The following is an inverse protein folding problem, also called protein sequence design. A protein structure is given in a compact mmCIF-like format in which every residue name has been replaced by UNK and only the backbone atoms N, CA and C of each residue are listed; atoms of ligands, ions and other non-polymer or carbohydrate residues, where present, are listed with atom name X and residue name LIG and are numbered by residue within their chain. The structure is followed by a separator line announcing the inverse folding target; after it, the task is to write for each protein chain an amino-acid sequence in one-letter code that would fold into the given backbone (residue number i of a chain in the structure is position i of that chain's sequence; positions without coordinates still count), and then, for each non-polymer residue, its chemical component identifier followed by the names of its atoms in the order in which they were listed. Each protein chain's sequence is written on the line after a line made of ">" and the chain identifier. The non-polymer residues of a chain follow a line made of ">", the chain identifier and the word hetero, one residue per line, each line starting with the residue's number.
data_IF_051114520562
#
_entry.id   IF_051114520562
#
_cell.length_a   1.000
_cell.length_b   1.000
_cell.length_c   1.000
_cell.angle_alpha   90.00
_cell.angle_beta   90.00
_cell.angle_gamma   90.00
#
_symmetry.space_group_name_H-M   'P 1'
#
loop_
_entity.id
_entity.type
_entity.pdbx_description
1 polymer ?
#
# COMPACT_ATOMS: atom_id res chain seq x y z
N UNK A 1 -46.07 33.40 14.55
CA UNK A 1 -45.19 33.10 14.79
C UNK A 1 -44.82 32.74 14.30
N UNK A 2 -44.44 32.43 14.23
CA UNK A 2 -43.43 31.38 13.75
C UNK A 2 -42.60 31.01 13.93
N UNK A 3 -42.12 31.29 13.47
CA UNK A 3 -41.30 30.56 12.64
C UNK A 3 -41.19 29.75 12.87
N UNK A 4 -40.70 29.05 12.16
CA UNK A 4 -40.11 28.13 12.94
C UNK A 4 -39.07 28.02 11.97
N UNK A 5 -38.57 27.51 11.98
CA UNK A 5 -37.27 27.33 11.45
C UNK A 5 -36.84 26.62 11.59
N UNK A 6 -36.18 25.78 11.28
CA UNK A 6 -36.04 24.77 10.79
C UNK A 6 -34.41 24.77 10.70
N UNK A 7 -34.35 24.46 10.85
CA UNK A 7 -33.21 23.68 10.91
C UNK A 7 -32.73 23.27 10.28
N UNK A 8 -32.47 22.82 9.02
CA UNK A 8 -31.96 22.19 8.80
C UNK A 8 -30.87 21.42 8.57
N UNK A 9 -30.57 21.04 9.13
CA UNK A 9 -29.63 20.48 9.69
C UNK A 9 -28.56 19.64 8.44
N UNK A 10 -28.05 19.98 8.39
CA UNK A 10 -27.70 19.18 7.50
C UNK A 10 -26.75 18.46 7.45
N UNK A 11 -26.60 17.73 7.29
CA UNK A 11 -25.69 16.98 7.66
C UNK A 11 -24.88 16.39 6.68
N UNK A 12 -23.89 16.54 6.91
CA UNK A 12 -23.39 16.07 6.29
C UNK A 12 -22.78 14.79 5.90
N UNK A 13 -22.98 14.02 6.04
CA UNK A 13 -22.17 13.13 5.82
C UNK A 13 -21.16 12.63 5.52
N UNK A 14 -20.41 12.70 5.77
CA UNK A 14 -19.34 13.01 5.20
C UNK A 14 -18.87 11.79 4.59
N UNK A 15 -18.10 11.87 4.38
CA UNK A 15 -17.30 11.06 3.77
C UNK A 15 -16.95 10.39 4.22
N UNK A 16 -17.32 10.48 5.27
CA UNK A 16 -16.69 9.32 4.86
C UNK A 16 -16.73 7.85 4.59
N UNK A 17 -17.06 8.15 3.63
CA UNK A 17 -16.76 6.87 2.76
C UNK A 17 -15.88 6.84 2.35
N UNK A 18 -14.85 7.30 2.63
CA UNK A 18 -14.18 7.30 1.59
C UNK A 18 -13.14 6.42 1.89
N UNK A 19 -13.68 5.22 1.87
CA UNK A 19 -12.71 4.02 2.34
C UNK A 19 -12.19 3.67 1.58
N UNK A 20 -12.52 4.00 0.17
CA UNK A 20 -12.42 3.17 -0.95
C UNK A 20 -11.34 4.08 -1.76
N UNK A 21 -10.15 3.28 -2.13
CA UNK A 21 -8.71 4.25 -2.40
C UNK A 21 -9.13 5.06 -3.80
N UNK A 22 -8.48 5.77 -3.97
CA UNK A 22 -8.74 6.39 -5.30
C UNK A 22 -8.07 5.80 -6.28
N UNK A 23 -8.18 6.25 -7.78
CA UNK A 23 -7.88 5.46 -8.84
C UNK A 23 -6.32 5.72 -8.57
N UNK A 24 -5.92 7.10 -8.08
CA UNK A 24 -4.67 6.94 -8.27
C UNK A 24 -3.82 6.05 -7.62
N UNK A 25 -3.90 5.82 -6.30
CA UNK A 25 -4.01 5.12 -5.49
C UNK A 25 -3.95 3.24 -5.97
N UNK A 26 -4.97 2.65 -6.41
CA UNK A 26 -4.95 1.56 -7.09
C UNK A 26 -4.11 1.74 -8.46
N UNK A 27 -3.93 2.61 -8.82
CA UNK A 27 -2.76 2.34 -10.12
C UNK A 27 -1.42 2.32 -9.70
N UNK A 28 -1.33 2.92 -8.63
CA UNK A 28 0.40 2.96 -7.81
C UNK A 28 0.20 1.66 -7.31
N UNK A 29 -0.06 1.10 -6.60
CA UNK A 29 -0.32 -0.32 -5.94
C UNK A 29 -0.02 -0.85 -7.30
N UNK A 30 -0.64 -1.13 -7.99
CA UNK A 30 -0.39 -1.75 -9.10
C UNK A 30 0.75 -1.75 -9.83
N UNK A 31 1.13 -0.52 -10.13
CA UNK A 31 2.43 -0.54 -10.57
C UNK A 31 3.68 -0.90 -9.29
N UNK A 32 3.38 -0.78 -8.26
CA UNK A 32 4.44 -1.20 -7.67
C UNK A 32 4.71 -2.85 -7.09
N UNK A 33 2.94 -3.44 -7.14
CA UNK A 33 3.43 -4.71 -7.61
C UNK A 33 4.04 -5.37 -9.43
N UNK A 34 3.99 -4.59 -10.33
CA UNK A 34 4.74 -5.05 -11.76
C UNK A 34 6.12 -4.96 -11.48
N UNK A 35 6.30 -3.63 -10.77
CA UNK A 35 7.66 -3.50 -10.20
C UNK A 35 8.37 -4.54 -9.14
N UNK A 36 7.67 -4.81 -8.42
CA UNK A 36 8.40 -6.10 -7.52
C UNK A 36 8.51 -7.17 -8.03
N UNK A 37 7.31 -7.88 -9.16
CA UNK A 37 7.68 -8.87 -10.28
C UNK A 37 8.66 -8.78 -10.85
N UNK A 38 8.79 -7.50 -11.72
CA UNK A 38 10.15 -7.46 -12.88
C UNK A 38 11.49 -7.26 -11.66
N UNK A 39 11.61 -7.08 -11.06
CA UNK A 39 13.00 -7.06 -10.37
C UNK A 39 14.20 -8.17 -10.10
N UNK A 40 13.10 -9.46 -9.94
CA UNK A 40 14.05 -10.39 -10.14
C UNK A 40 14.50 -10.02 -8.59
N UNK A 41 14.10 -9.82 -7.45
CA UNK A 41 14.89 -9.41 -6.29
C UNK A 41 13.67 -10.55 -5.47
N UNK A 42 14.50 -10.42 -4.64
CA UNK A 42 13.73 -11.48 -3.47
C UNK A 42 13.86 -10.41 -2.66
N UNK A 43 12.76 -11.18 -1.15
CA UNK A 43 12.11 -10.67 -0.27
C UNK A 43 11.67 -11.51 0.42
N UNK A 44 12.44 -11.13 2.11
CA UNK A 44 12.09 -11.98 3.67
C UNK A 44 11.40 -11.56 4.30
N UNK A 45 10.85 -12.97 4.63
CA UNK A 45 9.38 -12.62 5.58
C UNK A 45 9.47 -13.55 6.47
N UNK A 46 9.76 -13.38 7.71
CA UNK A 46 10.52 -13.85 8.91
C UNK A 46 11.79 -14.61 8.84
N UNK A 47 12.50 -14.25 8.14
CA UNK A 47 13.88 -15.29 7.89
C UNK A 47 13.64 -16.31 6.63
N UNK A 48 12.79 -15.86 5.83
CA UNK A 48 12.80 -16.59 4.80
C UNK A 48 12.95 -15.61 3.65
N UNK A 49 13.58 -16.16 2.56
CA UNK A 49 13.48 -15.24 1.87
C UNK A 49 12.90 -15.86 0.28
N UNK A 50 12.13 -15.20 -0.42
CA UNK A 50 11.10 -15.63 -1.21
C UNK A 50 11.27 -15.19 -2.69
N UNK A 51 10.76 -15.54 -4.14
CA UNK A 51 11.45 -15.14 -5.18
C UNK A 51 10.16 -13.96 -5.14
N UNK A 52 10.54 -12.73 -6.14
CA UNK A 52 9.44 -11.89 -6.19
C UNK A 52 8.12 -12.16 -6.70
N UNK A 53 8.10 -13.40 -6.94
CA UNK A 53 6.57 -13.42 -7.95
C UNK A 53 5.72 -14.48 -6.15
N UNK A 54 6.18 -15.22 -5.38
CA UNK A 54 5.93 -15.52 -4.50
C UNK A 54 5.62 -14.30 -3.53
N UNK A 55 6.43 -13.67 -3.26
CA UNK A 55 6.53 -12.07 -2.44
C UNK A 55 5.17 -11.63 -3.29
N UNK A 56 4.96 -11.13 -4.16
CA UNK A 56 3.88 -10.73 -4.75
C UNK A 56 2.20 -11.15 -4.48
N UNK A 57 2.46 -12.74 -4.56
CA UNK A 57 1.65 -13.33 -3.85
C UNK A 57 0.75 -12.92 -2.27
N UNK A 58 2.22 -12.80 -1.66
CA UNK A 58 2.22 -12.78 -0.54
C UNK A 58 1.31 -11.35 -0.09
N UNK A 59 2.14 -10.27 -0.52
CA UNK A 59 1.52 -8.91 -0.76
C UNK A 59 -0.11 -8.88 -1.05
N UNK A 60 -0.34 -9.36 -1.93
CA UNK A 60 -1.40 -9.06 -2.54
C UNK A 60 -2.62 -9.64 -1.67
N UNK A 61 -2.34 -10.62 -0.71
CA UNK A 61 -3.31 -10.82 -0.28
C UNK A 61 -3.42 -10.35 0.98
N UNK A 62 -2.47 -9.42 1.47
CA UNK A 62 -2.59 -8.66 2.11
C UNK A 62 -3.17 -7.69 1.70
N UNK A 63 -2.99 -6.81 0.70
CA UNK A 63 -3.34 -5.76 -0.06
C UNK A 63 -5.09 -5.90 0.02
N UNK A 64 -5.46 -7.24 -0.49
CA UNK A 64 -6.71 -7.53 -0.75
C UNK A 64 -7.68 -7.63 0.62
N UNK A 65 -7.03 -8.14 2.13
CA UNK A 65 -7.32 -7.90 3.16
C UNK A 65 -8.13 -6.76 3.61
N UNK A 66 -6.62 -5.61 3.21
CA UNK A 66 -6.55 -4.14 3.64
C UNK A 66 -7.95 -3.95 3.02
N UNK A 67 -8.02 -4.12 1.57
CA UNK A 67 -9.35 -2.91 0.97
C UNK A 67 -10.35 -3.61 1.52
N UNK A 68 -10.77 -4.42 1.79
CA UNK A 68 -11.70 -5.47 2.16
C UNK A 68 -12.07 -4.66 3.57
N UNK A 69 -11.06 -4.65 4.48
CA UNK A 69 -11.20 -3.74 5.76
C UNK A 69 -11.28 -2.26 5.36
N UNK A 70 -11.08 -1.67 4.52
CA UNK A 70 -11.41 -0.20 3.99
C UNK A 70 -10.27 0.67 4.92
N UNK A 71 -8.92 0.02 5.07
CA UNK A 71 -7.72 0.45 5.12
C UNK A 71 -6.69 1.53 4.43
N UNK A 72 -6.82 1.00 3.19
CA UNK A 72 -6.40 1.39 2.04
C UNK A 72 -6.68 2.94 1.75
N UNK A 73 -5.94 3.63 2.07
CA UNK A 73 -6.50 5.28 1.84
C UNK A 73 -5.39 5.91 1.20
N UNK A 74 -4.32 5.43 0.84
CA UNK A 74 -3.49 5.78 0.17
C UNK A 74 -2.34 4.98 -0.43
N UNK A 75 -1.65 5.11 -1.32
CA UNK A 75 -0.55 4.29 -1.57
C UNK A 75 0.65 4.25 -0.57
N UNK A 76 0.58 5.36 -0.15
CA UNK A 76 1.68 4.86 1.74
C UNK A 76 1.45 4.08 2.78
N UNK A 77 0.01 3.81 2.87
CA UNK A 77 -0.88 3.19 3.42
C UNK A 77 -1.07 2.11 3.36
N UNK A 78 -0.72 1.54 1.70
CA UNK A 78 -0.36 0.43 1.44
C UNK A 78 0.80 -0.07 2.17
N UNK A 79 1.93 0.85 1.54
CA UNK A 79 2.97 0.32 1.72
C UNK A 79 3.83 0.19 3.55
N UNK A 80 2.67 0.59 4.00
CA UNK A 80 2.91 0.73 5.68
C UNK A 80 2.28 -0.46 6.08
N UNK A 81 1.03 -0.53 5.58
CA UNK A 81 -0.13 -1.21 6.22
C UNK A 81 0.67 -3.14 5.80
N UNK A 82 0.68 -3.00 4.37
CA UNK A 82 1.29 -4.39 3.85
C UNK A 82 2.37 -4.48 3.66
N UNK A 83 3.48 -3.98 3.62
CA UNK A 83 4.64 -3.89 3.01
C UNK A 83 5.79 -3.90 3.95
N UNK A 84 5.39 -3.35 5.17
CA UNK A 84 6.53 -2.78 6.12
C UNK A 84 6.80 -4.23 6.78
N UNK A 85 6.55 -5.09 6.98
CA UNK A 85 6.46 -5.64 8.55
C UNK A 85 5.14 -7.39 8.46
N UNK A 86 5.85 -8.57 9.06
CA UNK A 86 4.92 -9.06 9.27
C UNK A 86 3.74 -8.83 10.55
N UNK A 87 2.45 -8.89 9.97
CA UNK A 87 1.47 -8.68 10.97
C UNK A 87 1.69 -9.50 12.09
N UNK A 88 2.11 -10.99 12.06
CA UNK A 88 1.96 -12.12 12.90
C UNK A 88 3.56 -11.59 14.13
N UNK A 89 4.45 -11.58 13.51
CA UNK A 89 5.58 -11.57 14.34
C UNK A 89 6.18 -10.13 14.43
N UNK A 90 5.74 -9.13 13.73
CA UNK A 90 6.59 -7.48 13.75
C UNK A 90 7.51 -7.50 13.04
N UNK A 91 8.46 -8.68 12.62
CA UNK A 91 9.24 -8.51 12.01
C UNK A 91 9.47 -7.97 10.99
N UNK A 92 10.40 -7.03 10.69
CA UNK A 92 10.42 -6.40 9.27
C UNK A 92 10.45 -6.93 8.04
N UNK A 93 10.14 -7.15 7.11
CA UNK A 93 10.23 -7.35 5.63
C UNK A 93 11.85 -6.49 5.07
N UNK A 94 12.22 -7.31 4.38
CA UNK A 94 13.49 -6.83 3.53
C UNK A 94 13.79 -7.73 1.99
N UNK A 95 14.07 -6.89 1.38
CA UNK A 95 14.33 -6.99 0.30
C UNK A 95 15.90 -7.06 -0.42
N UNK A 96 16.13 -7.54 -1.09
CA UNK A 96 17.63 -7.76 -1.84
C UNK A 96 17.53 -7.64 -3.38
N UNK A 97 17.94 -7.73 -3.78
CA UNK A 97 18.50 -7.20 -5.40
C UNK A 97 19.81 -7.49 -5.39
N UNK A 98 19.63 -8.86 -6.36
CA UNK A 98 21.23 -9.26 -6.92
C UNK A 98 22.48 -9.13 -5.66
N UNK A 99 23.88 -8.43 -5.97
CA UNK A 99 24.37 -8.72 -4.71
C UNK A 99 24.10 -7.46 -3.84
N UNK A 100 23.51 -6.91 -4.11
CA UNK A 100 23.53 -5.24 -3.07
C UNK A 100 22.88 -6.16 -1.59
N UNK A 101 23.22 -5.49 -0.55
CA UNK A 101 22.75 -5.91 0.44
C UNK A 101 21.24 -5.43 0.72
N UNK A 102 21.04 -6.27 1.71
CA UNK A 102 19.49 -6.09 2.02
C UNK A 102 19.08 -4.51 2.39
N UNK A 103 17.65 -4.49 1.87
CA UNK A 103 16.95 -3.34 2.55
C UNK A 103 15.62 -3.39 3.17
N UNK A 104 15.26 -2.77 3.66
CA UNK A 104 13.92 -2.50 4.24
C UNK A 104 12.76 -2.54 3.43
N UNK A 105 11.55 -3.76 3.13
CA UNK A 105 10.72 -3.43 2.03
C UNK A 105 10.07 -2.05 2.04
N UNK A 106 9.83 -1.33 3.17
CA UNK A 106 9.80 -0.25 3.56
C UNK A 106 10.28 1.16 2.66
N UNK A 107 11.48 0.61 2.88
CA UNK A 107 12.71 1.78 2.10
C UNK A 107 12.50 1.36 0.29
N UNK A 108 12.47 0.13 0.38
CA UNK A 108 12.53 -0.33 -1.12
C UNK A 108 11.11 0.00 -1.96
N UNK A 109 10.06 -0.44 -1.10
CA UNK A 109 8.70 0.20 -1.85
C UNK A 109 8.77 1.54 -2.02
N UNK A 110 8.71 2.83 -1.04
CA UNK A 110 8.90 4.07 -0.68
C UNK A 110 9.87 4.28 -2.19
N UNK A 111 11.07 4.08 -2.10
CA UNK A 111 11.62 4.50 -3.33
C UNK A 111 10.98 4.08 -4.82
N UNK A 112 10.86 3.23 -5.02
CA UNK A 112 9.55 2.62 -5.98
C UNK A 112 8.74 3.77 -6.23
N UNK A 113 7.94 3.94 -5.41
CA UNK A 113 7.27 5.19 -5.30
C UNK A 113 7.65 6.25 -5.97
N UNK A 114 8.79 6.87 -5.12
CA UNK A 114 9.11 8.13 -5.44
C UNK A 114 9.22 8.13 -6.96
N UNK A 115 10.00 7.07 -7.50
CA UNK A 115 10.70 7.13 -9.11
C UNK A 115 9.51 7.07 -9.76
N UNK A 116 8.54 6.27 -9.28
CA UNK A 116 7.29 6.04 -10.23
C UNK A 116 6.36 7.22 -10.49
N UNK A 117 6.88 8.43 -9.35
CA UNK A 117 5.47 9.33 -9.42
C UNK A 117 6.71 10.21 -10.20
N UNK A 118 8.31 10.70 -9.97
CA UNK A 118 8.77 11.62 -10.67
C UNK A 118 8.79 11.42 -12.34
N UNK A 119 9.08 9.73 -12.79
CA UNK A 119 8.52 9.64 -13.96
C UNK A 119 7.06 9.92 -14.95
N UNK A 120 6.24 9.82 -13.67
CA UNK A 120 5.31 10.54 -13.80
C UNK A 120 4.66 12.05 -14.78
N UNK A 121 5.99 12.71 -13.96
CA UNK A 121 6.07 14.13 -14.32
C UNK A 121 6.43 14.34 -15.41
N UNK A 122 6.82 13.48 -16.47
CA UNK A 122 7.08 13.89 -17.46
C UNK A 122 6.20 13.75 -18.90
#
# INVERSE_FOLDING_TARGET
>A
MKNAFIAVALLIASAASAQVPSSVTTREVGQLFSALRESNCEFSRNGTWYNAQKASEHLQRKYDYLLKKKLVTSTESFIELAATKSSMSGKAYQVRCGKAAPVSSQSWFTNKLTGLRSGGRR
#
